data_IF_691663624964
#
_entry.id   IF_691663624964
#
_cell.length_a   1.000
_cell.length_b   1.000
_cell.length_c   1.000
_cell.angle_alpha   90.00
_cell.angle_beta   90.00
_cell.angle_gamma   90.00
#
_symmetry.space_group_name_H-M   'P 1'
#
loop_
_entity.id
_entity.type
_entity.pdbx_description
1 polymer ?
#
# COMPACT_ATOMS: atom_id res chain seq x y z
N UNK A 1 -8.40 35.99 -14.12
CA UNK A 1 -8.96 36.43 -13.20
C UNK A 1 -8.12 35.60 -11.87
N UNK A 2 -7.75 36.02 -10.88
CA UNK A 2 -6.61 35.41 -10.10
C UNK A 2 -6.39 34.19 -9.48
N UNK A 3 -5.67 33.55 -9.35
CA UNK A 3 -5.30 32.14 -9.24
C UNK A 3 -4.98 32.28 -7.59
N UNK A 4 -5.36 33.13 -7.07
CA UNK A 4 -5.14 33.05 -5.31
C UNK A 4 -6.80 32.20 -4.81
N UNK A 5 -6.81 31.12 -4.24
CA UNK A 5 -7.44 30.53 -3.15
C UNK A 5 -7.96 31.49 -2.19
N UNK A 6 -9.39 31.51 -2.85
CA UNK A 6 -10.24 32.40 -2.34
C UNK A 6 -10.88 32.08 -1.32
N UNK A 7 -11.25 33.10 -0.54
CA UNK A 7 -11.58 32.40 1.04
C UNK A 7 -11.98 31.48 1.45
N UNK A 8 -12.89 30.70 0.15
CA UNK A 8 -13.59 29.81 0.28
C UNK A 8 -12.80 28.12 -0.08
N UNK A 9 -11.63 28.32 -1.16
CA UNK A 9 -10.68 27.55 -1.22
C UNK A 9 -9.82 27.23 -0.23
N UNK A 10 -9.48 28.07 1.23
CA UNK A 10 -8.78 28.11 1.66
C UNK A 10 -9.54 27.28 3.24
N UNK A 11 -10.78 27.60 2.68
CA UNK A 11 -12.12 27.10 4.32
C UNK A 11 -11.76 25.50 3.75
N UNK A 12 -12.13 25.17 2.34
CA UNK A 12 -12.12 23.76 2.16
C UNK A 12 -11.04 23.26 1.97
N UNK A 13 -9.57 23.66 2.02
CA UNK A 13 -8.33 22.90 2.16
C UNK A 13 -8.29 22.83 3.85
N UNK A 14 -9.13 23.77 5.13
CA UNK A 14 -8.79 23.44 6.09
C UNK A 14 -9.58 22.62 6.63
N UNK A 15 -10.71 22.62 6.00
CA UNK A 15 -11.70 21.38 6.39
C UNK A 15 -11.68 20.52 5.68
N UNK A 16 -10.57 19.82 4.66
CA UNK A 16 -10.49 18.68 4.45
C UNK A 16 -9.27 18.24 5.05
N UNK A 17 -8.56 18.92 5.38
CA UNK A 17 -7.29 19.04 6.73
C UNK A 17 -7.87 18.46 7.63
N UNK A 18 -8.50 18.59 8.59
CA UNK A 18 -9.11 18.69 10.16
C UNK A 18 -10.40 17.18 9.63
N UNK A 19 -11.15 17.09 8.31
CA UNK A 19 -11.63 16.05 8.50
C UNK A 19 -10.54 14.76 8.16
N UNK A 20 -9.37 14.84 7.25
CA UNK A 20 -8.67 13.87 6.57
C UNK A 20 -7.39 13.27 8.16
N UNK A 21 -6.73 14.42 8.38
CA UNK A 21 -6.05 13.84 9.47
C UNK A 21 -6.63 13.20 10.47
N UNK A 22 -7.40 13.91 11.20
CA UNK A 22 -8.53 12.79 12.27
C UNK A 22 -8.65 11.83 11.70
N UNK A 23 -9.50 11.09 11.07
CA UNK A 23 -9.41 10.39 10.43
C UNK A 23 -8.54 9.46 10.27
N UNK A 24 -7.55 9.63 9.86
CA UNK A 24 -6.66 8.63 9.44
C UNK A 24 -6.03 8.60 11.01
N UNK A 25 -5.88 9.30 11.75
CA UNK A 25 -5.16 9.41 13.42
C UNK A 25 -6.19 7.95 13.61
N UNK A 26 -7.22 8.20 13.74
CA UNK A 26 -8.34 7.19 14.30
C UNK A 26 -8.65 5.79 13.62
N UNK A 27 -7.80 5.62 12.41
CA UNK A 27 -7.76 4.19 11.75
C UNK A 27 -6.47 3.60 12.05
N UNK A 28 -5.66 4.27 12.45
CA UNK A 28 -4.04 4.12 13.38
C UNK A 28 -4.41 3.45 14.31
N UNK A 29 -5.01 4.41 15.03
CA UNK A 29 -5.24 4.21 16.42
C UNK A 29 -6.36 2.61 16.64
N UNK A 30 -7.00 2.93 15.74
CA UNK A 30 -7.49 1.69 16.05
C UNK A 30 -6.97 0.13 15.50
N UNK A 31 -6.41 0.54 14.26
CA UNK A 31 -5.93 -0.69 13.93
C UNK A 31 -4.80 -1.17 14.97
N UNK A 32 -3.87 -0.16 15.84
CA UNK A 32 -3.26 -0.25 16.59
C UNK A 32 -3.93 -0.90 18.03
N UNK A 33 -4.73 -0.46 18.34
CA UNK A 33 -5.84 -1.28 19.67
C UNK A 33 -5.94 -2.53 19.29
N UNK A 34 -6.79 -2.38 18.07
CA UNK A 34 -6.91 -4.46 17.47
C UNK A 34 -5.51 -4.85 17.43
N UNK A 35 -4.45 -4.44 17.49
CA UNK A 35 -3.10 -5.12 17.03
C UNK A 35 -3.14 -5.70 18.79
N UNK A 36 -3.41 -5.02 19.71
CA UNK A 36 -3.32 -5.15 21.12
C UNK A 36 -3.89 -6.27 21.31
N UNK A 37 -5.26 -6.33 20.79
CA UNK A 37 -5.79 -7.89 21.38
C UNK A 37 -5.44 -8.81 20.87
N UNK A 38 -5.08 -9.66 21.78
CA UNK A 38 -4.38 -11.20 21.94
C UNK A 38 -4.78 -12.31 20.18
N UNK A 39 -6.61 -11.76 20.45
CA UNK A 39 -7.20 -13.03 19.48
C UNK A 39 -7.14 -12.39 18.21
N UNK A 40 -6.62 -11.05 17.66
CA UNK A 40 -6.49 -10.32 16.43
C UNK A 40 -5.34 -10.44 15.52
N UNK A 41 -4.03 -10.36 16.57
CA UNK A 41 -3.05 -10.23 16.88
C UNK A 41 -2.65 -11.32 15.80
N UNK A 42 -2.76 -13.05 15.73
CA UNK A 42 -2.16 -13.72 14.76
C UNK A 42 -2.87 -13.49 12.93
N UNK A 43 -4.16 -13.07 13.27
CA UNK A 43 -5.00 -13.06 11.61
C UNK A 43 -4.36 -11.43 11.10
N UNK A 44 -3.61 -10.46 11.58
CA UNK A 44 -3.05 -9.43 11.56
C UNK A 44 -1.89 -9.74 10.99
N UNK A 45 -1.36 -10.99 12.01
CA UNK A 45 0.22 -11.12 11.80
C UNK A 45 -0.29 -12.04 10.08
N UNK A 46 -0.33 -11.83 9.45
CA UNK A 46 -0.93 -12.62 7.80
C UNK A 46 -0.07 -11.68 7.46
N UNK A 47 -0.47 -10.14 7.36
CA UNK A 47 -0.15 -9.36 6.76
C UNK A 47 1.44 -8.48 7.06
N UNK A 48 1.89 -8.75 8.18
CA UNK A 48 3.25 -8.25 8.62
C UNK A 48 4.15 -8.82 7.92
N UNK A 49 4.36 -9.83 6.83
CA UNK A 49 5.21 -9.75 5.88
C UNK A 49 5.31 -9.46 4.68
N UNK A 50 4.31 -8.76 4.29
CA UNK A 50 3.96 -7.89 3.23
C UNK A 50 4.63 -6.59 3.96
N UNK A 51 3.89 -6.15 4.86
CA UNK A 51 4.49 -4.77 5.48
C UNK A 51 6.17 -4.43 5.63
N UNK A 52 6.88 -6.01 6.20
CA UNK A 52 8.58 -5.87 6.33
C UNK A 52 9.30 -5.97 5.34
N UNK A 53 8.27 -5.61 3.74
CA UNK A 53 8.53 -5.58 2.63
C UNK A 53 8.09 -4.99 1.87
N UNK A 54 7.74 -3.65 2.63
CA UNK A 54 6.85 -2.53 1.84
C UNK A 54 7.34 -1.95 0.65
N UNK A 55 8.58 -1.94 0.46
CA UNK A 55 9.53 -1.44 -0.58
C UNK A 55 9.23 -2.51 -1.97
N UNK A 56 10.01 -3.55 -1.63
CA UNK A 56 9.60 -4.67 -2.81
C UNK A 56 8.23 -5.07 -2.78
N UNK A 57 7.53 -5.00 -2.14
CA UNK A 57 5.73 -5.17 -2.79
C UNK A 57 5.08 -4.30 -3.45
N UNK A 58 5.53 -2.84 -3.14
CA UNK A 58 5.36 -1.79 -3.45
C UNK A 58 5.92 -1.65 -5.03
N UNK A 59 6.85 -1.91 -5.33
CA UNK A 59 7.51 -2.18 -6.55
C UNK A 59 6.95 -3.11 -7.15
N UNK A 60 7.07 -4.64 -6.79
CA UNK A 60 6.09 -5.99 -7.71
C UNK A 60 4.73 -5.13 -7.89
N UNK A 61 3.28 -4.85 -7.21
CA UNK A 61 2.55 -4.29 -7.47
C UNK A 61 2.69 -3.20 -8.59
N UNK A 62 3.13 -2.41 -8.71
CA UNK A 62 3.62 -1.24 -9.90
C UNK A 62 4.20 -1.60 -10.77
N UNK A 63 4.88 -2.98 -11.01
CA UNK A 63 5.36 -3.24 -12.10
C UNK A 63 4.12 -4.28 -12.55
N UNK A 64 3.53 -5.25 -11.89
CA UNK A 64 2.08 -5.83 -12.15
C UNK A 64 1.06 -4.73 -12.94
N UNK A 65 0.83 -3.54 -11.98
CA UNK A 65 -0.45 -2.57 -12.53
C UNK A 65 0.49 -2.26 -13.59
N UNK A 66 1.52 -1.95 -13.69
CA UNK A 66 2.51 -1.35 -15.32
C UNK A 66 1.86 -2.63 -16.03
N UNK A 67 1.85 -3.94 -16.42
CA UNK A 67 2.25 -4.89 -17.26
C UNK A 67 0.34 -4.69 -17.30
N UNK A 68 -0.48 -5.12 -16.43
CA UNK A 68 -1.79 -5.49 -16.67
C UNK A 68 -2.68 -4.19 -17.04
N UNK A 69 -2.23 -3.64 -16.34
CA UNK A 69 -3.28 -1.89 -17.39
C UNK A 69 -2.55 -1.09 -17.91
N UNK A 70 -1.31 -0.38 -18.23
CA UNK A 70 -0.12 0.12 -18.96
C UNK A 70 -0.60 -0.58 -20.32
N UNK A 71 -0.53 0.19 -21.50
CA UNK A 71 -0.41 -0.88 -22.69
C UNK A 71 0.93 -1.67 -23.37
N UNK A 72 1.70 -2.03 -22.39
CA UNK A 72 3.01 -2.59 -22.50
C UNK A 72 2.74 -4.04 -21.94
N UNK A 73 1.59 -4.65 -21.59
CA UNK A 73 1.14 -5.90 -21.92
C UNK A 73 -0.53 -6.27 -22.29
N UNK A 74 -1.46 -6.69 -21.26
CA UNK A 74 -2.40 -6.98 -21.44
C UNK A 74 -3.80 -6.06 -21.99
N UNK A 75 -3.33 -4.57 -21.70
CA UNK A 75 -4.03 -3.63 -22.15
C UNK A 75 -5.52 -3.60 -21.45
N UNK A 76 -5.89 -4.05 -20.54
CA UNK A 76 -6.89 -3.95 -19.17
C UNK A 76 -7.49 -2.57 -19.28
N UNK A 77 -6.53 -1.71 -19.28
CA UNK A 77 -6.95 -0.20 -18.77
C UNK A 77 -8.55 0.12 -19.37
N UNK A 78 -8.96 0.22 -19.16
CA UNK A 78 -10.70 1.18 -19.54
C UNK A 78 -11.89 -0.37 -19.76
N UNK A 79 -11.29 -1.80 -20.14
CA UNK A 79 -12.31 -2.53 -20.85
C UNK A 79 -12.77 -3.50 -19.48
N UNK A 80 -12.15 -3.41 -18.76
CA UNK A 80 -12.87 -4.01 -17.50
C UNK A 80 -13.70 -3.33 -15.98
N UNK A 81 -14.66 -3.87 -16.04
CA UNK A 81 -15.03 -3.18 -14.82
C UNK A 81 -14.95 -3.10 -13.61
N UNK A 82 -15.64 -2.36 -12.59
CA UNK A 82 -15.32 -2.28 -11.13
C UNK A 82 -14.89 -3.53 -10.46
N UNK A 83 -15.73 -4.50 -10.56
CA UNK A 83 -15.90 -5.91 -10.30
C UNK A 83 -14.76 -6.36 -10.40
N UNK A 84 -14.35 -6.39 -11.45
CA UNK A 84 -12.93 -7.09 -11.66
C UNK A 84 -12.00 -6.55 -11.29
N UNK A 85 -11.67 -5.50 -11.29
CA UNK A 85 -10.22 -4.89 -10.45
C UNK A 85 -10.43 -5.21 -9.33
N UNK A 86 -11.33 -5.29 -8.27
CA UNK A 86 -11.53 -5.61 -7.04
C UNK A 86 -10.53 -7.21 -7.13
N UNK A 87 -11.72 -8.07 -7.73
CA UNK A 87 -11.07 -9.11 -7.22
C UNK A 87 -9.36 -9.61 -8.45
N UNK A 88 -9.09 -8.40 -8.82
CA UNK A 88 -7.83 -8.63 -9.48
C UNK A 88 -6.86 -8.06 -8.29
N UNK A 89 -7.33 -7.17 -7.45
CA UNK A 89 -6.63 -6.69 -6.53
C UNK A 89 -6.26 -7.18 -5.11
N UNK A 90 -7.66 -8.24 -4.78
CA UNK A 90 -7.36 -8.71 -4.09
C UNK A 90 -6.84 -9.92 -4.19
N UNK A 91 -6.56 -10.96 -5.58
CA UNK A 91 -5.39 -11.92 -5.99
C UNK A 91 -4.19 -11.72 -5.84
N UNK A 92 -3.99 -10.89 -6.33
CA UNK A 92 -2.60 -10.05 -6.65
C UNK A 92 -2.34 -9.67 -4.93
N UNK A 93 -2.89 -9.15 -3.96
CA UNK A 93 -2.78 -8.89 -2.33
C UNK A 93 -2.47 -10.45 -2.35
N UNK A 94 -3.15 -11.50 -2.70
CA UNK A 94 -2.47 -12.87 -1.36
C UNK A 94 -1.68 -13.29 -2.55
N UNK A 95 -1.19 -12.86 -3.57
CA UNK A 95 -0.10 -13.42 -4.27
C UNK A 95 1.02 -13.41 -3.46
N UNK A 96 1.14 -11.66 -3.52
CA UNK A 96 2.39 -11.19 -2.86
C UNK A 96 2.48 -11.29 -1.43
N UNK A 97 1.20 -11.81 -0.58
CA UNK A 97 1.51 -11.96 0.67
C UNK A 97 2.21 -13.73 0.68
N UNK A 98 1.99 -14.37 -0.01
CA UNK A 98 2.29 -15.56 0.02
C UNK A 98 3.79 -15.54 -0.62
N UNK A 99 4.08 -14.36 -1.48
CA UNK A 99 5.68 -14.49 -2.08
C UNK A 99 6.04 -13.63 -1.34
N UNK A 100 5.81 -12.94 -0.26
CA UNK A 100 6.39 -12.35 1.22
C UNK A 100 6.76 -13.38 1.95
N UNK A 101 6.03 -14.18 2.31
CA UNK A 101 5.77 -15.44 3.90
C UNK A 101 7.27 -16.09 2.92
N UNK A 102 6.86 -16.59 1.81
CA UNK A 102 8.21 -17.54 0.90
C UNK A 102 9.36 -17.01 1.52
N UNK A 103 9.47 -15.80 0.76
CA UNK A 103 11.02 -14.98 0.36
C UNK A 103 11.55 -14.74 2.06
N UNK A 104 10.46 -14.46 2.90
CA UNK A 104 10.95 -14.06 4.85
C UNK A 104 11.37 -15.59 5.33
N UNK A 105 10.79 -16.62 4.46
CA UNK A 105 11.44 -17.83 5.48
C UNK A 105 13.13 -17.94 4.92
N UNK A 106 13.22 -17.41 3.54
CA UNK A 106 14.45 -17.75 3.55
C UNK A 106 15.57 -16.79 3.58
N UNK A 107 14.86 -15.46 3.66
CA UNK A 107 15.95 -14.34 3.27
C UNK A 107 15.36 -13.32 4.93
N UNK A 108 16.20 -12.54 5.57
CA UNK A 108 15.80 -11.90 6.46
C UNK A 108 15.30 -10.16 6.45
N UNK A 109 15.33 -10.22 4.64
CA UNK A 109 14.85 -8.61 4.49
C UNK A 109 14.44 -8.86 2.66
N UNK A 110 13.49 -7.95 2.55
CA UNK A 110 13.16 -8.37 0.80
C UNK A 110 14.53 -7.59 0.29
N UNK A 111 14.43 -8.19 -1.22
CA UNK A 111 15.43 -8.16 -2.16
C UNK A 111 15.87 -6.33 -2.22
N UNK A 112 14.79 -5.62 -2.11
CA UNK A 112 15.16 -3.91 -2.29
C UNK A 112 15.54 -3.56 -1.42
N UNK A 113 14.40 -3.70 0.02
CA UNK A 113 15.16 -3.61 1.49
C UNK A 113 16.47 -3.55 1.72
N UNK A 114 16.97 -4.45 1.26
CA UNK A 114 18.80 -5.04 1.12
C UNK A 114 19.46 -4.43 0.38
N UNK A 115 18.99 -4.00 -0.88
CA UNK A 115 19.78 -2.93 -1.60
C UNK A 115 19.70 -1.59 -1.21
N UNK A 116 18.79 -1.39 -0.52
CA UNK A 116 18.48 0.27 -0.41
C UNK A 116 19.64 0.66 1.18
N UNK A 117 19.28 -0.73 1.95
CA UNK A 117 20.67 -0.87 3.08
C UNK A 117 21.79 -0.83 2.19
N UNK A 118 22.14 -1.32 1.90
CA UNK A 118 23.92 -1.06 1.04
C UNK A 118 23.86 -0.02 0.25
N UNK A 119 23.18 0.93 -0.23
CA UNK A 119 23.08 2.02 -1.00
C UNK A 119 23.13 3.08 0.18
N UNK A 120 22.48 3.01 1.50
CA UNK A 120 22.46 3.72 2.76
C UNK A 120 23.44 4.24 3.26
N UNK A 121 23.92 3.02 4.19
CA UNK A 121 24.92 2.66 4.49
C UNK A 121 26.57 2.19 4.06
N UNK A 122 26.59 2.60 2.65
CA UNK A 122 27.72 2.38 2.42
C UNK A 122 27.96 3.85 1.58
N UNK A 123 27.35 4.39 1.28
CA UNK A 123 27.94 6.47 1.24
C UNK A 123 28.02 6.76 2.55
#
# INVERSE_FOLDING_TARGET
DTGEPGLAGVLDAVLYAVGVAPLALGYAAGFVLLWQRAAWRPRLAVLAPTGRMALTSYLMQTVIALTLFYGIGFGLGGRVGPSWLVLLAIAILVLQTLFSRWWLARHRFGPMEGLWRRWTYRA
#
